data_IF_944305057101
#
_entry.id   IF_944305057101
#
_cell.length_a   1.000
_cell.length_b   1.000
_cell.length_c   1.000
_cell.angle_alpha   90.00
_cell.angle_beta   90.00
_cell.angle_gamma   90.00
#
_symmetry.space_group_name_H-M   'P 1'
#
loop_
_entity.id
_entity.type
_entity.pdbx_description
1 polymer ?
#
# COMPACT_ATOMS: atom_id res chain seq x y z
N UNK A 1 -1.29 -0.44 -7.64
CA UNK A 1 -1.32 -1.65 -7.55
C UNK A 1 -1.82 -2.36 -6.57
N UNK A 2 -1.54 -2.10 -5.47
CA UNK A 2 -2.63 -2.80 -3.91
C UNK A 2 -3.66 -2.08 -3.82
N UNK A 3 -3.82 -0.52 -4.16
CA UNK A 3 -5.39 -0.81 -4.00
C UNK A 3 -6.40 -0.57 -4.90
N UNK A 4 -5.48 -1.17 -6.24
CA UNK A 4 -6.34 -1.86 -7.58
C UNK A 4 -6.72 -3.22 -7.15
N UNK A 5 -5.90 -4.36 -6.30
CA UNK A 5 -6.03 -4.85 -6.07
C UNK A 5 -7.31 -5.35 -5.07
N UNK A 6 -7.42 -4.07 -4.46
CA UNK A 6 -8.41 -3.99 -3.20
C UNK A 6 -9.93 -3.85 -4.19
N UNK A 7 -9.87 -2.96 -5.16
CA UNK A 7 -11.39 -2.39 -5.99
C UNK A 7 -11.33 -3.55 -6.87
N UNK A 8 -10.39 -4.50 -7.01
CA UNK A 8 -10.57 -6.33 -7.56
C UNK A 8 -11.22 -7.02 -6.97
N UNK A 9 -10.90 -6.51 -5.59
CA UNK A 9 -11.91 -7.95 -4.29
C UNK A 9 -13.01 -7.19 -3.91
N UNK A 10 -13.10 -5.92 -3.43
CA UNK A 10 -14.28 -5.27 -2.64
C UNK A 10 -15.40 -5.08 -3.51
N UNK A 11 -16.33 -6.07 -4.00
CA UNK A 11 -17.86 -5.16 -4.99
C UNK A 11 -18.34 -4.74 -4.11
N UNK A 12 -19.47 -3.97 -4.34
CA UNK A 12 -20.37 -2.98 -4.00
C UNK A 12 -21.65 -4.64 -3.20
N UNK A 13 -21.07 -4.03 -1.60
CA UNK A 13 -22.28 -5.29 -0.68
C UNK A 13 -21.59 -6.18 -0.53
N UNK A 14 -20.05 -6.28 -0.53
CA UNK A 14 -19.18 -7.48 0.02
C UNK A 14 -19.49 -7.38 1.68
N UNK A 15 -20.42 -6.85 2.12
CA UNK A 15 -21.06 -6.47 3.64
C UNK A 15 -22.09 -7.79 4.06
N UNK A 16 -22.80 -9.00 3.00
CA UNK A 16 -23.26 -9.89 3.27
C UNK A 16 -22.84 -11.37 2.44
N UNK A 17 -23.30 -12.42 3.10
CA UNK A 17 -23.00 -13.71 2.17
C UNK A 17 -23.66 -14.14 1.21
N UNK A 18 -23.16 -14.09 -0.31
CA UNK A 18 -23.74 -14.55 -0.78
C UNK A 18 -22.85 -14.97 -1.95
N UNK A 19 -23.38 -15.19 -3.42
CA UNK A 19 -22.80 -15.61 -4.53
C UNK A 19 -23.14 -14.85 -5.74
N UNK A 20 -22.14 -14.51 -6.43
CA UNK A 20 -22.46 -13.44 -7.45
C UNK A 20 -22.24 -14.14 -8.68
N UNK A 21 -22.60 -14.23 -10.00
CA UNK A 21 -21.85 -14.45 -11.21
C UNK A 21 -21.01 -13.36 -11.67
N UNK A 22 -20.00 -13.38 -12.28
CA UNK A 22 -18.57 -12.63 -12.43
C UNK A 22 -19.30 -12.02 -14.18
N UNK A 23 -18.62 -10.77 -14.58
CA UNK A 23 -19.20 -10.06 -15.62
C UNK A 23 -19.19 -11.21 -16.55
N UNK A 24 -17.92 -11.41 -16.85
CA UNK A 24 -17.69 -12.68 -18.28
C UNK A 24 -17.54 -13.95 -17.89
N UNK A 25 -18.06 -14.43 -16.82
CA UNK A 25 -18.19 -15.75 -17.06
C UNK A 25 -17.11 -16.33 -14.95
N UNK A 26 -17.61 -17.56 -14.52
CA UNK A 26 -17.53 -17.92 -13.43
C UNK A 26 -18.07 -17.04 -12.04
N UNK A 27 -17.91 -17.21 -11.10
CA UNK A 27 -18.62 -17.21 -10.00
C UNK A 27 -17.39 -16.59 -8.46
N UNK A 28 -18.38 -15.33 -8.22
CA UNK A 28 -17.45 -14.89 -6.80
C UNK A 28 -18.83 -15.57 -5.48
N UNK A 29 -18.06 -16.42 -5.01
CA UNK A 29 -18.66 -16.65 -3.32
C UNK A 29 -17.99 -15.56 -2.26
N UNK A 30 -19.13 -14.99 -1.86
CA UNK A 30 -18.67 -13.76 -0.35
C UNK A 30 -19.08 -14.47 1.02
N UNK A 31 -18.61 -14.59 1.70
CA UNK A 31 -18.27 -15.33 3.38
C UNK A 31 -18.72 -13.76 3.99
N UNK A 32 -19.15 -13.49 4.62
CA UNK A 32 -19.02 -12.25 5.49
C UNK A 32 -20.09 -12.76 6.62
N UNK A 33 -19.16 -12.46 7.98
CA UNK A 33 -19.76 -12.85 8.98
C UNK A 33 -19.20 -11.95 10.47
N UNK A 34 -20.35 -11.13 11.02
CA UNK A 34 -19.67 -10.22 11.61
C UNK A 34 -20.35 -9.88 12.99
N UNK A 35 -19.64 -9.65 14.27
CA UNK A 35 -19.83 -9.77 15.77
C UNK A 35 -19.51 -8.51 15.93
N UNK A 36 -19.65 -7.73 17.10
CA UNK A 36 -19.44 -6.39 17.49
C UNK A 36 -17.64 -6.29 17.87
N UNK A 37 -17.32 -7.09 18.02
CA UNK A 37 -15.61 -7.26 17.86
C UNK A 37 -15.30 -7.97 17.12
N UNK A 38 -15.38 -8.49 16.00
CA UNK A 38 -14.94 -9.52 14.72
C UNK A 38 -15.59 -9.15 13.97
N UNK A 39 -15.05 -9.01 12.32
CA UNK A 39 -15.62 -9.05 11.18
C UNK A 39 -14.99 -10.12 10.29
N UNK A 40 -14.99 -11.33 9.62
CA UNK A 40 -14.82 -12.14 8.79
C UNK A 40 -15.13 -11.65 7.44
N UNK A 41 -14.33 -11.76 6.80
CA UNK A 41 -14.94 -12.00 4.88
C UNK A 41 -13.62 -12.64 4.05
N UNK A 42 -14.60 -13.62 3.58
CA UNK A 42 -13.62 -14.65 2.71
C UNK A 42 -14.67 -14.28 1.58
N UNK A 43 -13.66 -14.27 0.38
CA UNK A 43 -13.86 -14.02 -1.51
C UNK A 43 -13.53 -14.99 -1.75
N UNK A 44 -14.11 -15.91 -2.54
CA UNK A 44 -13.50 -17.33 -3.23
C UNK A 44 -14.28 -17.25 -4.48
N UNK A 45 -13.10 -16.92 -5.78
CA UNK A 45 -13.23 -16.83 -6.82
C UNK A 45 -13.04 -18.26 -8.10
N UNK A 46 -14.00 -18.54 -8.20
CA UNK A 46 -14.00 -19.70 -9.18
C UNK A 46 -14.06 -19.08 -10.71
N UNK A 47 -13.31 -18.86 -11.31
CA UNK A 47 -12.88 -18.87 -12.63
C UNK A 47 -14.24 -17.51 -13.30
N UNK A 48 -13.77 -16.67 -12.07
CA UNK A 48 -14.26 -15.32 -12.05
C UNK A 48 -13.63 -14.12 -13.10
N UNK A 49 -14.34 -13.85 -14.01
CA UNK A 49 -13.87 -12.77 -15.02
C UNK A 49 -13.75 -11.61 -14.63
N UNK A 50 -13.07 -10.65 -14.10
CA UNK A 50 -13.25 -9.12 -13.96
C UNK A 50 -12.08 -8.72 -14.94
N UNK A 51 -13.00 -7.18 -14.80
CA UNK A 51 -11.94 -6.38 -16.14
C UNK A 51 -11.80 -5.09 -14.93
N UNK A 52 -10.20 -5.14 -15.87
CA UNK A 52 -8.66 -4.12 -14.88
C UNK A 52 -8.81 -3.10 -16.26
N UNK A 53 -8.44 -1.72 -15.25
CA UNK A 53 -8.50 -1.29 -16.68
C UNK A 53 -6.51 -0.71 -17.18
N UNK A 54 -5.60 -1.76 -16.36
CA UNK A 54 -4.45 -1.79 -16.76
C UNK A 54 -4.42 -2.98 -17.21
N UNK A 55 -4.83 -4.42 -16.90
CA UNK A 55 -4.47 -5.51 -17.56
C UNK A 55 -5.80 -6.29 -18.48
N UNK A 56 -7.12 -5.11 -18.74
CA UNK A 56 -8.12 -5.22 -19.35
C UNK A 56 -9.03 -7.13 -18.63
N UNK A 57 -8.98 -7.47 -19.28
CA UNK A 57 -10.35 -8.77 -18.47
C UNK A 57 -9.66 -9.51 -17.56
N UNK A 58 -9.67 -10.24 -16.58
CA UNK A 58 -8.59 -11.15 -15.68
C UNK A 58 -9.09 -12.34 -15.27
N UNK A 59 -9.18 -13.93 -15.63
CA UNK A 59 -10.02 -14.75 -15.12
C UNK A 59 -9.34 -15.42 -13.51
N UNK A 60 -10.09 -15.06 -12.60
CA UNK A 60 -9.88 -15.25 -11.08
C UNK A 60 -10.29 -16.50 -10.45
N UNK A 61 -8.66 -17.05 -9.87
CA UNK A 61 -8.88 -18.07 -8.74
C UNK A 61 -8.44 -18.23 -7.78
N UNK A 62 -8.87 -18.99 -6.67
CA UNK A 62 -8.45 -18.63 -5.18
C UNK A 62 -9.27 -18.05 -4.29
N UNK A 63 -8.73 -17.41 -3.14
CA UNK A 63 -9.40 -16.40 -2.10
C UNK A 63 -8.67 -15.45 -1.52
N UNK A 64 -9.24 -14.53 -1.23
CA UNK A 64 -9.25 -13.57 -0.42
C UNK A 64 -9.41 -14.12 0.95
N UNK A 65 -8.76 -13.57 1.90
CA UNK A 65 -9.43 -13.31 3.83
C UNK A 65 -9.32 -12.09 3.93
N UNK A 66 -9.99 -11.79 4.59
CA UNK A 66 -9.61 -10.53 5.92
C UNK A 66 -10.13 -11.33 7.29
N UNK A 67 -9.92 -10.73 8.41
CA UNK A 67 -10.25 -10.09 9.54
C UNK A 67 -9.82 -8.88 10.06
N UNK A 68 -10.72 -8.79 10.56
CA UNK A 68 -10.67 -7.61 11.43
C UNK A 68 -11.35 -7.22 12.59
N UNK A 69 -10.59 -7.24 13.71
CA UNK A 69 -10.57 -7.28 15.03
C UNK A 69 -11.00 -5.84 15.30
N UNK A 70 -12.30 -5.67 16.22
CA UNK A 70 -12.17 -4.27 17.01
C UNK A 70 -12.03 -4.26 18.25
N UNK A 71 -10.81 -3.43 18.92
CA UNK A 71 -10.50 -3.25 19.73
C UNK A 71 -11.33 -1.97 20.83
N UNK A 72 -12.56 -2.06 21.96
CA UNK A 72 -13.04 -0.27 22.12
C UNK A 72 -13.41 0.34 20.92
N UNK A 73 -13.53 1.26 20.97
CA UNK A 73 -14.34 2.75 20.13
C UNK A 73 -13.59 2.92 18.76
N UNK A 74 -12.14 3.02 18.86
CA UNK A 74 -11.36 3.61 18.55
C UNK A 74 -10.18 3.25 17.66
N UNK A 75 -9.72 1.41 17.58
CA UNK A 75 -8.89 1.01 17.55
C UNK A 75 -9.30 -0.57 16.63
N UNK A 76 -8.47 -1.11 15.70
CA UNK A 76 -8.66 -1.90 14.90
C UNK A 76 -7.47 -2.68 14.59
N UNK A 77 -7.49 -4.12 14.78
CA UNK A 77 -6.61 -4.81 13.74
C UNK A 77 -7.01 -5.35 12.49
N UNK A 78 -6.65 -5.59 11.20
CA UNK A 78 -6.70 -5.79 9.87
C UNK A 78 -5.54 -7.11 9.74
N UNK A 79 -6.12 -8.34 9.64
CA UNK A 79 -5.35 -8.89 8.84
C UNK A 79 -5.83 -9.51 7.54
N UNK A 80 -4.90 -9.81 6.74
CA UNK A 80 -5.53 -9.98 5.24
C UNK A 80 -4.53 -11.24 4.71
N UNK A 81 -4.62 -11.77 3.67
CA UNK A 81 -4.26 -13.18 3.44
C UNK A 81 -4.99 -13.44 1.64
N UNK A 82 -3.63 -13.32 1.15
CA UNK A 82 -3.90 -13.25 -0.51
C UNK A 82 -3.20 -14.79 -1.34
N UNK A 83 -4.43 -15.28 -1.83
CA UNK A 83 -4.32 -16.33 -2.53
C UNK A 83 -4.85 -16.86 -3.91
N UNK A 84 -4.41 -16.33 -4.62
CA UNK A 84 -4.84 -15.84 -6.24
C UNK A 84 -4.25 -16.37 -7.48
N UNK A 85 -4.60 -17.00 -7.95
CA UNK A 85 -4.39 -17.55 -9.23
C UNK A 85 -4.93 -16.91 -10.31
N UNK A 86 -4.43 -17.26 -11.95
CA UNK A 86 -5.93 -16.57 -12.98
C UNK A 86 -5.20 -16.87 -14.35
N UNK A 87 -5.36 -15.73 -15.03
CA UNK A 87 -4.72 -15.32 -16.67
C UNK A 87 -5.31 -14.32 -16.97
N UNK A 88 -4.12 -13.39 -17.63
CA UNK A 88 -4.89 -12.29 -17.97
C UNK A 88 -5.05 -12.52 -19.39
N UNK A 89 -6.72 -12.63 -19.91
CA UNK A 89 -7.23 -13.43 -21.39
C UNK A 89 -6.45 -12.82 -22.46
N UNK A 90 -6.73 -11.79 -23.11
CA UNK A 90 -5.27 -11.17 -24.16
C UNK A 90 -4.56 -11.68 -24.49
N UNK A 91 -3.17 -11.65 -23.04
CA UNK A 91 -2.13 -12.28 -23.33
C UNK A 91 -1.70 -13.69 -23.12
N UNK A 92 -3.24 -14.36 -22.51
CA UNK A 92 -2.88 -16.21 -21.90
C UNK A 92 -1.56 -16.12 -20.89
N UNK A 93 -1.48 -14.76 -20.31
CA UNK A 93 0.34 -15.09 -18.90
C UNK A 93 -0.69 -15.12 -17.77
N UNK A 94 -0.51 -16.23 -17.06
CA UNK A 94 -0.76 -16.87 -16.16
C UNK A 94 -0.76 -15.71 -14.95
N UNK A 95 -1.31 -15.26 -14.10
CA UNK A 95 -1.04 -14.50 -12.67
C UNK A 95 -1.34 -15.61 -11.78
N UNK A 96 -0.60 -14.65 -10.67
CA UNK A 96 0.02 -14.81 -9.48
C UNK A 96 0.19 -13.78 -8.39
N UNK A 97 -1.27 -14.14 -7.70
CA UNK A 97 -0.96 -12.78 -6.31
C UNK A 97 -1.44 -13.66 -5.02
N UNK A 98 -0.07 -13.52 -3.94
CA UNK A 98 0.36 -14.36 -3.19
C UNK A 98 0.76 -13.08 -1.94
N UNK A 99 0.04 -13.07 -0.42
CA UNK A 99 0.83 -12.64 0.66
C UNK A 99 -0.56 -12.41 1.88
N UNK A 100 0.71 -11.75 2.66
CA UNK A 100 -0.25 -11.33 3.70
C UNK A 100 -0.08 -9.99 4.24
N UNK A 101 -1.29 -9.57 4.88
CA UNK A 101 -0.64 -8.09 5.30
C UNK A 101 -1.47 -7.69 6.84
N UNK A 102 -0.71 -7.10 7.51
CA UNK A 102 -1.42 -7.17 8.97
C UNK A 102 -0.96 -5.48 9.15
N UNK A 103 -2.67 -4.56 9.22
CA UNK A 103 -2.45 -3.76 9.64
C UNK A 103 -2.99 -2.99 11.35
N UNK A 104 -2.74 -2.29 12.21
CA UNK A 104 -2.82 -1.66 13.16
C UNK A 104 -3.63 -0.24 13.22
N UNK A 105 -5.10 -0.13 13.23
CA UNK A 105 -5.36 1.18 12.85
C UNK A 105 -5.70 2.01 14.47
N UNK A 106 -5.44 2.95 14.86
CA UNK A 106 -5.74 3.38 15.71
C UNK A 106 -6.83 4.93 15.46
N UNK A 107 -7.74 5.75 16.17
CA UNK A 107 -8.50 6.68 15.83
C UNK A 107 -8.51 7.53 17.42
N UNK A 108 -8.97 9.06 16.83
CA UNK A 108 -9.40 9.75 18.23
C UNK A 108 -8.54 9.63 19.33
N UNK A 109 -6.66 9.09 18.97
CA UNK A 109 -5.77 9.53 20.32
C UNK A 109 -5.59 10.41 20.99
N UNK A 110 -5.51 10.73 22.34
CA UNK A 110 -4.98 11.77 22.93
C UNK A 110 -5.79 12.45 23.43
N UNK A 111 -7.82 12.21 22.87
CA UNK A 111 -8.58 12.94 22.81
C UNK A 111 -8.52 14.04 21.85
N UNK A 112 -7.94 13.82 20.61
CA UNK A 112 -8.36 14.51 19.18
C UNK A 112 -8.96 13.61 18.16
N UNK A 113 -9.96 13.52 17.94
CA UNK A 113 -10.88 13.05 17.20
C UNK A 113 -10.21 13.22 15.75
N UNK A 114 -9.69 14.01 15.37
CA UNK A 114 -8.81 14.07 14.13
C UNK A 114 -7.83 13.57 13.84
N UNK A 115 -7.07 13.03 14.79
CA UNK A 115 -5.72 11.50 14.79
C UNK A 115 -5.96 10.68 14.60
N UNK A 116 -5.31 9.87 13.54
CA UNK A 116 -5.23 8.83 13.44
C UNK A 116 -3.92 8.03 13.44
N UNK A 117 -3.36 7.05 13.60
CA UNK A 117 -2.64 5.86 13.94
C UNK A 117 -2.42 4.76 12.96
N UNK A 118 -1.59 4.34 11.52
CA UNK A 118 -1.80 3.46 10.89
C UNK A 118 -0.75 2.66 11.15
N UNK A 119 -0.45 1.15 11.07
CA UNK A 119 0.97 0.61 11.33
C UNK A 119 0.51 -0.72 10.23
N UNK A 120 0.80 -0.25 9.25
CA UNK A 120 0.95 -1.97 8.06
C UNK A 120 2.01 -2.35 8.02
N UNK A 121 2.23 -3.61 8.36
CA UNK A 121 3.23 -4.94 8.13
C UNK A 121 3.14 -5.31 7.05
N UNK A 122 4.08 -5.75 6.28
CA UNK A 122 4.32 -6.82 5.06
C UNK A 122 5.24 -8.06 5.12
N UNK A 123 4.88 -9.13 5.76
CA UNK A 123 6.19 -9.96 5.89
C UNK A 123 6.52 -10.44 4.30
N UNK A 124 5.73 -10.89 3.03
CA UNK A 124 5.86 -10.65 1.96
C UNK A 124 4.58 -10.50 0.98
N UNK A 125 4.52 -9.85 -0.08
CA UNK A 125 3.26 -9.88 -0.72
C UNK A 125 4.15 -10.08 -2.22
N UNK A 126 3.96 -10.56 -2.93
CA UNK A 126 4.11 -11.13 -4.37
C UNK A 126 2.90 -10.89 -5.36
N UNK A 127 3.55 -10.58 -6.75
CA UNK A 127 2.40 -10.10 -7.84
C UNK A 127 3.73 -10.94 -8.85
N UNK A 128 2.96 -12.13 -9.96
CA UNK A 128 3.48 -12.47 -11.02
C UNK A 128 2.49 -12.30 -12.22
N UNK A 129 3.06 -12.13 -13.14
CA UNK A 129 1.94 -11.97 -14.54
C UNK A 129 3.48 -12.16 -15.79
N UNK A 130 2.53 -13.86 -16.52
CA UNK A 130 3.80 -14.61 -17.30
C UNK A 130 5.00 -14.65 -16.56
N UNK A 131 6.10 -14.00 -17.26
CA UNK A 131 7.80 -13.29 -17.02
C UNK A 131 8.14 -12.41 -15.97
N UNK A 132 6.82 -11.39 -15.78
CA UNK A 132 7.32 -10.25 -14.78
C UNK A 132 6.87 -10.86 -13.59
N UNK A 133 7.75 -10.08 -12.80
CA UNK A 133 7.52 -10.44 -10.89
C UNK A 133 7.63 -9.38 -10.36
N UNK A 134 6.80 -9.05 -9.51
CA UNK A 134 7.33 -7.77 -8.14
C UNK A 134 6.26 -8.25 -6.62
N UNK A 135 7.69 -8.11 -6.21
CA UNK A 135 7.05 -8.33 -4.32
C UNK A 135 7.40 -7.28 -3.15
N UNK A 136 7.21 -7.04 -2.48
CA UNK A 136 7.09 -6.31 -1.31
C UNK A 136 7.48 -7.51 -0.20
N UNK A 137 8.76 -7.54 0.45
CA UNK A 137 9.01 -7.98 1.56
C UNK A 137 9.44 -7.70 3.21
N UNK A 138 9.17 -7.66 4.13
CA UNK A 138 10.05 -7.08 5.33
C UNK A 138 9.25 -5.58 5.76
N UNK A 139 8.32 -5.39 4.75
CA UNK A 139 7.98 -3.82 5.11
C UNK A 139 7.16 -3.68 5.92
N UNK A 140 7.51 -2.42 7.07
CA UNK A 140 6.59 -2.01 7.49
C UNK A 140 6.60 -0.57 7.68
N UNK A 141 5.15 0.02 7.17
CA UNK A 141 4.48 1.52 6.71
C UNK A 141 3.97 2.02 7.97
N UNK A 142 4.34 3.30 8.49
CA UNK A 142 3.70 4.02 9.74
C UNK A 142 2.76 5.53 9.26
N UNK A 143 2.01 5.34 9.82
CA UNK A 143 1.47 7.09 9.38
C UNK A 143 0.60 7.28 10.46
N UNK A 144 1.19 8.60 11.02
CA UNK A 144 0.89 8.84 12.48
C UNK A 144 -0.03 10.40 11.80
N UNK A 145 -1.05 11.19 12.18
CA UNK A 145 -1.89 12.15 12.08
C UNK A 145 -2.12 12.95 13.82
N UNK A 146 -1.81 14.54 13.74
CA UNK A 146 -2.23 15.21 14.56
C UNK A 146 -3.06 16.22 14.32
N UNK A 147 -3.62 17.13 14.77
CA UNK A 147 -4.57 18.24 14.68
C UNK A 147 -3.53 19.27 13.43
N UNK A 148 -2.49 18.45 13.50
CA UNK A 148 -1.39 19.95 13.15
C UNK A 148 -0.51 19.25 11.86
N UNK A 149 -0.35 17.91 11.58
CA UNK A 149 -0.10 17.53 10.37
C UNK A 149 0.01 16.13 10.42
N UNK A 150 1.02 15.23 9.95
CA UNK A 150 0.90 14.39 9.50
C UNK A 150 2.43 13.48 9.67
N UNK A 151 2.93 12.93 10.23
CA UNK A 151 4.44 11.74 10.36
C UNK A 151 4.05 10.34 9.34
N UNK A 152 5.02 10.43 8.07
CA UNK A 152 5.12 9.37 7.65
C UNK A 152 6.62 8.68 7.70
N UNK A 153 6.83 6.81 8.08
CA UNK A 153 7.72 6.38 7.98
C UNK A 153 7.62 5.04 7.05
N UNK A 154 8.54 4.45 6.57
CA UNK A 154 8.42 3.44 5.73
C UNK A 154 9.79 2.72 5.87
N UNK A 155 9.65 1.33 5.95
CA UNK A 155 10.75 0.39 5.56
C UNK A 155 10.94 -0.88 4.81
N UNK A 156 11.52 -1.15 3.95
CA UNK A 156 10.93 -2.09 3.50
C UNK A 156 11.99 -2.77 2.13
N UNK A 157 11.84 -4.11 1.80
CA UNK A 157 12.30 -4.36 0.40
C UNK A 157 11.63 -4.46 -1.03
N UNK A 158 11.62 -3.82 -2.05
CA UNK A 158 10.97 -4.31 -3.15
C UNK A 158 11.79 -4.85 -4.37
N UNK A 159 11.18 -6.14 -4.62
CA UNK A 159 11.91 -6.69 -5.63
C UNK A 159 11.25 -6.79 -6.81
N UNK A 160 12.10 -6.48 -8.32
CA UNK A 160 11.09 -6.66 -9.16
C UNK A 160 11.92 -7.65 -10.53
N UNK A 161 11.49 -7.82 -11.38
CA UNK A 161 11.91 -8.58 -12.76
C UNK A 161 12.76 -7.16 -13.39
N UNK A 162 11.60 -6.16 -13.57
CA UNK A 162 12.25 -5.24 -14.21
C UNK A 162 13.52 -4.19 -13.59
N UNK A 163 13.65 -4.69 -12.44
CA UNK A 163 14.75 -3.86 -11.55
C UNK A 163 16.18 -4.89 -11.58
N UNK A 164 15.66 -6.04 -12.28
CA UNK A 164 16.83 -7.43 -12.29
C UNK A 164 17.37 -7.93 -10.78
N UNK A 165 16.44 -7.79 -9.72
CA UNK A 165 17.14 -7.23 -8.38
C UNK A 165 16.08 -7.04 -7.19
N UNK A 166 16.43 -6.35 -6.24
CA UNK A 166 15.91 -5.84 -5.27
C UNK A 166 16.31 -4.36 -5.07
N UNK A 167 15.50 -3.33 -4.36
CA UNK A 167 15.63 -2.45 -3.48
C UNK A 167 15.40 -1.85 -2.39
N UNK A 168 16.12 -1.63 -1.17
CA UNK A 168 15.61 -1.06 -0.10
C UNK A 168 14.63 0.23 -0.08
N UNK A 169 14.10 0.21 0.22
CA UNK A 169 13.16 1.12 0.64
C UNK A 169 13.23 1.75 1.97
N UNK A 170 13.45 2.97 2.49
CA UNK A 170 13.50 3.40 3.75
C UNK A 170 12.99 4.57 4.26
N UNK A 171 12.87 5.04 5.15
CA UNK A 171 12.69 6.74 5.65
C UNK A 171 13.41 6.93 6.54
N UNK A 172 14.67 6.82 6.68
CA UNK A 172 15.77 7.50 7.95
C UNK A 172 15.54 8.16 8.75
N UNK A 173 15.14 9.27 8.13
CA UNK A 173 13.60 10.54 9.03
C UNK A 173 12.63 10.40 8.78
N UNK A 174 11.55 10.25 9.80
CA UNK A 174 10.20 10.13 9.45
C UNK A 174 10.10 11.71 8.85
N UNK A 175 9.08 11.42 7.40
CA UNK A 175 8.95 12.35 7.20
C UNK A 175 7.39 13.44 7.49
N UNK A 176 7.69 14.71 7.46
CA UNK A 176 6.75 15.30 8.31
C UNK A 176 6.11 16.50 7.61
N UNK A 177 4.63 15.98 7.53
CA UNK A 177 4.02 17.47 6.58
C UNK A 177 2.99 18.10 7.45
N UNK A 178 3.12 19.09 7.05
CA UNK A 178 2.32 20.26 7.70
C UNK A 178 1.05 20.53 7.39
N UNK A 179 0.00 20.60 7.50
CA UNK A 179 -1.36 20.72 7.00
C UNK A 179 -1.34 21.90 6.31
N UNK A 180 -0.03 23.19 7.10
CA UNK A 180 -0.28 24.43 6.22
C UNK A 180 0.63 24.80 5.40
N UNK A 181 1.48 23.17 4.90
CA UNK A 181 2.91 23.62 4.16
C UNK A 181 2.63 22.43 2.81
N UNK A 182 2.28 23.10 1.46
CA UNK A 182 3.14 22.36 -0.05
C UNK A 182 3.27 21.10 -0.01
N UNK A 183 4.68 21.61 0.76
CA UNK A 183 6.06 20.60 1.30
C UNK A 183 6.41 19.95 2.45
N UNK A 184 6.76 19.33 2.19
CA UNK A 184 7.14 18.03 3.68
C UNK A 184 8.21 19.11 4.51
N UNK A 185 8.06 18.94 5.77
CA UNK A 185 8.70 20.39 6.47
C UNK A 185 9.99 19.35 7.41
N UNK A 186 9.99 18.49 7.13
CA UNK A 186 11.56 17.28 7.33
C UNK A 186 11.26 16.29 6.86
N UNK A 187 12.49 15.15 6.56
CA UNK A 187 12.43 13.78 6.51
C UNK A 187 13.46 13.57 5.15
N UNK A 188 13.96 12.33 5.48
CA UNK A 188 14.63 11.26 3.89
C UNK A 188 13.62 10.35 3.69
N UNK A 189 13.78 9.98 2.29
CA UNK A 189 12.97 8.85 1.86
C UNK A 189 15.01 8.82 1.03
N UNK A 190 14.68 7.12 1.53
CA UNK A 190 15.82 6.71 0.93
C UNK A 190 15.82 5.45 -0.27
N UNK A 191 15.94 5.47 -1.22
CA UNK A 191 16.30 4.08 -1.70
C UNK A 191 17.86 3.84 -2.31
N UNK A 192 17.68 2.25 -1.85
CA UNK A 192 19.45 1.74 -2.15
C UNK A 192 19.23 0.54 -2.58
N UNK A 193 20.37 0.27 -3.01
CA UNK A 193 21.22 -0.77 -3.64
C UNK A 193 22.34 -0.93 -3.85
N UNK A 194 23.12 -0.73 -4.74
CA UNK A 194 24.21 -1.12 -5.36
C UNK A 194 24.60 0.62 -5.02
N UNK A 195 24.34 1.66 -4.09
CA UNK A 195 24.53 2.76 -4.14
C UNK A 195 22.83 3.35 -3.37
N UNK A 196 22.97 4.58 -3.10
CA UNK A 196 21.75 5.40 -2.27
C UNK A 196 21.24 6.58 -3.32
N UNK A 197 19.83 6.93 -3.20
CA UNK A 197 19.39 8.01 -3.47
C UNK A 197 19.08 8.17 -2.51
N UNK A 198 18.97 9.42 -2.13
CA UNK A 198 18.25 10.30 -1.11
C UNK A 198 16.92 11.56 -1.48
N UNK A 199 16.01 11.32 -1.27
CA UNK A 199 15.05 12.99 -1.06
C UNK A 199 14.86 13.07 -0.02
N UNK A 200 15.74 14.47 0.02
CA UNK A 200 15.46 15.15 1.98
C UNK A 200 14.87 16.18 1.71
N UNK A 201 13.89 16.33 2.50
CA UNK A 201 12.88 17.67 2.29
C UNK A 201 12.99 18.61 3.80
N UNK A 202 12.77 19.80 3.57
CA UNK A 202 12.98 21.13 4.82
C UNK A 202 13.83 21.29 5.12
N UNK A 203 14.16 20.93 6.60
CA UNK A 203 14.89 20.84 7.58
C UNK A 203 16.27 19.86 7.16
N UNK A 204 15.59 18.62 6.55
CA UNK A 204 16.65 17.86 6.74
C UNK A 204 17.35 17.97 5.04
N UNK A 205 16.93 18.73 4.89
CA UNK A 205 17.61 19.25 3.16
C UNK A 205 18.76 19.66 3.52
N UNK A 206 19.65 19.97 4.57
CA UNK A 206 21.12 20.36 5.45
C UNK A 206 21.27 21.81 5.05
N UNK A 207 19.97 22.83 4.42
CA UNK A 207 20.35 23.98 4.45
C UNK A 207 20.79 24.19 2.68
N UNK A 208 20.84 23.14 1.95
CA UNK A 208 21.30 22.70 0.18
C UNK A 208 19.85 22.79 -0.54
N UNK A 209 18.91 23.29 0.22
CA UNK A 209 17.78 23.86 -0.67
C UNK A 209 16.36 24.23 0.42
N UNK A 210 15.78 25.38 -0.05
CA UNK A 210 14.98 25.80 0.36
C UNK A 210 13.56 24.68 0.67
N UNK A 211 13.02 23.91 0.48
CA UNK A 211 12.31 22.64 0.41
C UNK A 211 12.42 21.33 0.01
N UNK A 212 13.49 20.61 -1.19
CA UNK A 212 13.97 19.44 -1.14
C UNK A 212 15.43 19.28 -2.11
N UNK A 213 15.67 18.62 -1.50
CA UNK A 213 16.92 18.23 -1.91
C UNK A 213 17.35 16.80 -2.44
N UNK A 214 17.55 16.02 -3.44
CA UNK A 214 18.08 14.83 -4.31
C UNK A 214 19.40 14.39 -4.22
N UNK A 215 19.76 13.56 -3.28
CA UNK A 215 21.03 12.91 -3.19
C UNK A 215 21.17 12.20 -3.48
N UNK A 216 22.44 11.92 -4.48
CA UNK A 216 22.85 9.83 -4.77
C UNK A 216 23.90 10.13 -4.08
N UNK A 217 25.12 8.72 -3.84
CA UNK A 217 25.96 8.45 -3.12
C UNK A 217 26.51 9.81 -2.28
N UNK A 218 25.56 10.54 -0.91
CA UNK A 218 26.01 11.84 -0.13
C UNK A 218 26.26 12.95 -0.85
N UNK A 219 26.16 12.85 -2.46
CA UNK A 219 26.51 14.23 -3.05
C UNK A 219 24.82 14.70 -3.89
N UNK A 220 24.60 16.05 -3.32
CA UNK A 220 23.64 16.54 -3.78
C UNK A 220 23.66 16.92 -5.80
N UNK A 221 22.72 16.20 -6.22
CA UNK A 221 22.95 16.53 -7.19
C UNK A 221 21.77 17.45 -8.19
N UNK A 222 20.45 17.52 -7.09
CA UNK A 222 19.66 18.26 -7.61
C UNK A 222 18.91 19.01 -5.91
N UNK A 223 18.35 20.40 -6.53
CA UNK A 223 17.80 21.10 -5.19
C UNK A 223 16.65 21.98 -5.61
N UNK A 224 15.87 22.29 -5.05
CA UNK A 224 14.26 22.83 -5.55
C UNK A 224 13.73 24.05 -4.40
N UNK A 225 13.22 24.92 -5.02
CA UNK A 225 13.18 25.89 -3.78
C UNK A 225 11.05 25.73 -3.84
N UNK A 226 11.41 24.36 -4.43
CA UNK A 226 9.15 23.80 -4.15
C UNK A 226 8.85 22.45 -3.86
N UNK A 227 8.56 22.01 -3.95
CA UNK A 227 8.26 20.67 -4.58
C UNK A 227 7.15 20.19 -5.68
N UNK A 228 6.79 21.09 -6.32
CA UNK A 228 6.31 20.99 -7.49
C UNK A 228 6.75 20.11 -8.64
N UNK A 229 8.09 19.94 -8.39
CA UNK A 229 8.93 18.97 -9.59
C UNK A 229 8.74 17.51 -9.09
N UNK A 230 9.11 17.45 -7.86
CA UNK A 230 9.13 16.11 -6.86
C UNK A 230 7.83 15.34 -6.54
N UNK A 231 6.76 15.95 -7.22
CA UNK A 231 5.29 14.90 -7.02
C UNK A 231 4.72 14.68 -5.68
N UNK A 232 5.01 15.81 -4.78
CA UNK A 232 4.17 16.23 -4.25
C UNK A 232 2.92 16.57 -4.32
N UNK A 233 1.92 16.24 -4.18
CA UNK A 233 0.56 16.60 -3.71
C UNK A 233 -0.32 16.40 -2.59
N UNK A 234 -0.36 16.82 -2.15
CA UNK A 234 -0.85 17.60 -0.51
C UNK A 234 -2.01 16.86 -0.92
N UNK A 235 -2.63 15.68 -0.60
CA UNK A 235 -3.92 15.04 -1.25
C UNK A 235 -5.25 15.47 0.26
N UNK A 236 -5.76 16.31 -0.03
CA UNK A 236 -6.90 16.51 0.67
C UNK A 236 -8.15 15.93 -0.49
#
# INVERSE_FOLDING_TARGET
MIGEVEELLLPEGAEESRTVNCDSGGTLTVSYNETSDVIDQLLSFRECIVTTDMYGSVLLNGTYEATITISGESEADVNEAYNITGEVQESNEPLQIKGTTDTNLATGLNNNPESFRLINTIDVFEIKIGTDYAAITNAVTRINTTDTGMEFSLSGKVLGSAIGGYIDLSTPTPVEISDSQVCPTSGVIRIASEGSAEVRYGSSAGGTASAVAVWIDGQVVESYSDCSAVGFTSGY
#
